data_IF_811538625037
#
_entry.id   IF_811538625037
#
_cell.length_a   1.000
_cell.length_b   1.000
_cell.length_c   1.000
_cell.angle_alpha   90.00
_cell.angle_beta   90.00
_cell.angle_gamma   90.00
#
_symmetry.space_group_name_H-M   'P 1'
#
loop_
_entity.id
_entity.type
_entity.pdbx_description
1 polymer ?
#
# COMPACT_ATOMS: atom_id res chain seq x y z
N UNK A 1 3.48 -55.83 22.91
CA UNK A 1 1.60 -56.22 23.08
C UNK A 1 1.39 -54.73 23.13
N UNK A 2 0.25 -54.16 22.80
CA UNK A 2 -0.43 -53.86 21.60
C UNK A 2 -1.06 -52.67 21.22
N UNK A 3 -1.59 -52.29 20.54
CA UNK A 3 -1.84 -52.67 19.29
C UNK A 3 -1.94 -51.58 18.19
N UNK A 4 -1.26 -50.67 17.42
CA UNK A 4 -1.57 -50.29 16.24
C UNK A 4 -2.83 -50.61 15.34
N UNK A 5 -3.82 -50.01 15.04
CA UNK A 5 -5.16 -50.43 14.29
C UNK A 5 -4.75 -49.21 13.25
N UNK A 6 -4.60 -49.46 12.15
CA UNK A 6 -4.88 -48.96 10.54
C UNK A 6 -5.97 -49.50 10.07
N UNK A 7 -6.63 -48.54 9.90
CA UNK A 7 -7.44 -48.80 8.87
C UNK A 7 -7.56 -48.02 7.86
N UNK A 8 -6.72 -48.87 6.64
CA UNK A 8 -7.08 -47.78 5.32
C UNK A 8 -8.30 -47.94 4.82
N UNK A 9 -8.84 -46.77 4.43
CA UNK A 9 -10.02 -46.89 3.71
C UNK A 9 -8.92 -45.65 2.32
N UNK A 10 -9.14 -46.06 1.24
CA UNK A 10 -8.35 -45.43 0.38
C UNK A 10 -9.75 -45.60 -0.65
N UNK A 11 -10.25 -43.60 -0.48
CA UNK A 11 -11.24 -43.59 -1.42
C UNK A 11 -10.65 -42.64 -2.66
N UNK A 12 -10.31 -43.10 -3.88
CA UNK A 12 -9.78 -42.71 -5.15
C UNK A 12 -10.98 -41.94 -5.62
N UNK A 13 -11.40 -40.37 -5.50
CA UNK A 13 -11.89 -39.79 -5.69
C UNK A 13 -11.21 -38.41 -7.12
N UNK A 14 -10.96 -39.34 -8.51
CA UNK A 14 -10.59 -38.63 -9.46
C UNK A 14 -11.59 -37.96 -10.05
N UNK A 15 -11.41 -36.84 -9.65
CA UNK A 15 -11.88 -35.52 -10.07
C UNK A 15 -11.19 -34.75 -10.61
N UNK A 16 -11.05 -34.84 -11.91
CA UNK A 16 -10.32 -33.71 -12.98
C UNK A 16 -11.71 -32.95 -13.16
N UNK A 17 -10.95 -31.58 -11.80
CA UNK A 17 -11.31 -30.20 -12.15
C UNK A 17 -10.27 -29.43 -13.39
N UNK A 18 -10.50 -29.31 -14.68
CA UNK A 18 -10.09 -29.06 -15.35
C UNK A 18 -11.31 -27.64 -15.58
N UNK A 19 -11.70 -26.90 -14.49
CA UNK A 19 -12.48 -25.88 -14.53
C UNK A 19 -11.10 -24.76 -14.61
N UNK A 20 -10.95 -24.06 -15.77
CA UNK A 20 -10.55 -22.75 -16.15
C UNK A 20 -12.11 -22.00 -15.75
N UNK A 21 -12.78 -21.75 -14.45
CA UNK A 21 -13.29 -20.91 -14.17
C UNK A 21 -12.88 -19.62 -14.92
N UNK A 22 -13.63 -19.18 -16.09
CA UNK A 22 -13.93 -17.62 -16.76
C UNK A 22 -13.91 -16.91 -15.75
N UNK A 23 -13.11 -16.09 -15.16
CA UNK A 23 -13.67 -14.93 -14.56
C UNK A 23 -15.06 -14.55 -15.01
N UNK A 24 -16.33 -14.82 -14.16
CA UNK A 24 -17.50 -14.05 -14.63
C UNK A 24 -17.35 -12.62 -14.17
N UNK A 25 -17.59 -11.29 -14.27
CA UNK A 25 -17.30 -9.93 -13.96
C UNK A 25 -19.13 -9.90 -13.10
N UNK A 26 -18.42 -9.70 -11.92
CA UNK A 26 -19.30 -9.72 -10.27
C UNK A 26 -20.57 -8.81 -11.17
N UNK A 27 -21.77 -9.15 -11.08
CA UNK A 27 -23.03 -8.29 -11.60
C UNK A 27 -23.03 -6.88 -10.44
N UNK A 28 -23.47 -6.56 -11.15
CA UNK A 28 -23.98 -4.64 -10.73
C UNK A 28 -24.67 -4.81 -9.51
N UNK A 29 -25.78 -5.36 -9.02
CA UNK A 29 -26.34 -5.61 -8.00
C UNK A 29 -25.61 -6.35 -7.10
N UNK A 30 -24.72 -7.40 -7.15
CA UNK A 30 -24.01 -7.75 -6.59
C UNK A 30 -22.29 -6.91 -6.16
N UNK A 31 -21.88 -6.38 -7.07
CA UNK A 31 -21.75 -4.58 -6.52
C UNK A 31 -21.87 -3.40 -6.06
N UNK A 32 -23.32 -3.42 -6.52
CA UNK A 32 -23.76 -2.30 -5.18
C UNK A 32 -24.30 -2.94 -3.67
N UNK A 33 -24.78 -4.50 -3.43
CA UNK A 33 -24.65 -4.91 -2.30
C UNK A 33 -23.88 -4.87 -1.68
N UNK A 34 -22.24 -5.07 -2.26
CA UNK A 34 -20.86 -4.92 -1.73
C UNK A 34 -20.79 -4.00 -1.23
N UNK A 35 -21.16 -2.59 -2.15
CA UNK A 35 -20.66 -1.21 -1.60
C UNK A 35 -21.59 -0.93 -0.51
N UNK A 36 -22.92 -1.51 -0.27
CA UNK A 36 -23.70 -1.39 1.00
C UNK A 36 -23.40 -1.46 2.32
N UNK A 37 -22.79 -3.30 2.01
CA UNK A 37 -22.24 -3.78 3.27
C UNK A 37 -20.80 -2.99 3.81
N UNK A 38 -19.97 -2.71 2.91
CA UNK A 38 -18.73 -1.68 3.14
C UNK A 38 -19.53 -0.68 4.09
N UNK A 39 -19.89 -0.05 3.99
CA UNK A 39 -20.63 1.32 4.31
C UNK A 39 -21.43 1.28 5.64
N UNK A 40 -22.12 -0.25 5.60
CA UNK A 40 -22.46 -0.67 7.00
C UNK A 40 -21.63 -1.38 8.05
N UNK A 41 -20.78 -1.80 7.95
CA UNK A 41 -19.25 -2.41 8.17
C UNK A 41 -18.08 -0.76 8.62
N UNK A 42 -18.58 0.05 7.77
CA UNK A 42 -18.26 1.37 8.54
C UNK A 42 -18.55 1.66 9.63
N UNK A 43 -19.79 1.77 9.36
CA UNK A 43 -20.98 2.65 10.09
C UNK A 43 -20.77 2.08 11.80
N UNK A 44 -20.59 0.22 11.88
CA UNK A 44 -20.33 0.11 12.70
C UNK A 44 -18.87 -0.05 13.49
N UNK A 45 -18.26 -0.15 12.82
CA UNK A 45 -16.44 0.41 13.19
C UNK A 45 -16.68 1.48 14.02
N UNK A 46 -16.94 2.58 13.38
CA UNK A 46 -17.42 4.25 13.84
C UNK A 46 -17.94 4.46 14.87
N UNK A 47 -19.27 3.45 14.96
CA UNK A 47 -19.74 3.18 16.63
C UNK A 47 -18.99 2.75 17.70
N UNK A 48 -18.35 1.60 17.04
CA UNK A 48 -17.69 0.96 18.30
C UNK A 48 -16.21 1.50 18.50
N UNK A 49 -15.84 2.31 17.52
CA UNK A 49 -14.88 3.74 17.97
C UNK A 49 -15.45 4.61 19.07
N UNK A 50 -16.57 4.86 18.90
CA UNK A 50 -17.27 5.95 20.21
C UNK A 50 -17.01 5.45 21.58
N UNK A 51 -16.69 4.28 22.06
CA UNK A 51 -16.43 3.83 23.00
C UNK A 51 -14.98 4.50 23.46
N UNK A 52 -13.95 5.14 23.42
CA UNK A 52 -12.83 5.06 22.89
C UNK A 52 -12.87 6.53 23.35
N UNK A 53 -11.61 7.19 23.86
CA UNK A 53 -11.24 8.78 24.19
C UNK A 53 -9.94 9.11 23.42
N UNK A 54 -9.98 10.05 23.33
CA UNK A 54 -8.72 10.83 22.61
C UNK A 54 -8.00 10.11 21.45
N UNK A 55 -6.77 9.59 21.99
CA UNK A 55 -5.87 9.51 20.47
C UNK A 55 -6.36 7.75 20.08
N UNK A 56 -6.46 7.13 20.94
CA UNK A 56 -7.08 5.95 20.73
C UNK A 56 -8.34 5.74 19.90
N UNK A 57 -9.18 7.06 20.56
CA UNK A 57 -10.50 7.44 19.47
C UNK A 57 -9.99 7.39 18.06
N UNK A 58 -8.78 8.58 17.81
CA UNK A 58 -8.58 9.17 16.81
C UNK A 58 -7.81 7.98 15.64
N UNK A 59 -7.11 6.94 16.23
CA UNK A 59 -6.26 5.93 15.59
C UNK A 59 -7.66 4.84 15.36
N UNK A 60 -8.79 4.74 16.21
CA UNK A 60 -9.91 4.08 15.93
C UNK A 60 -10.41 4.63 14.63
N UNK A 61 -10.91 5.50 14.65
CA UNK A 61 -11.52 6.25 13.48
C UNK A 61 -10.79 6.32 12.29
N UNK A 62 -9.34 6.96 12.24
CA UNK A 62 -8.56 6.61 11.01
C UNK A 62 -8.31 4.76 10.70
N UNK A 63 -8.38 4.17 11.68
CA UNK A 63 -8.26 2.72 10.73
C UNK A 63 -9.61 2.67 10.16
N UNK A 64 -10.69 2.65 10.76
CA UNK A 64 -12.09 2.60 10.48
C UNK A 64 -12.04 3.14 9.17
N UNK A 65 -11.90 4.36 8.83
CA UNK A 65 -12.29 5.27 7.49
C UNK A 65 -11.01 4.42 6.46
N UNK A 66 -9.68 4.05 7.37
CA UNK A 66 -9.00 3.52 5.94
C UNK A 66 -8.89 1.95 5.34
N UNK A 67 -9.91 1.02 6.70
CA UNK A 67 -10.72 0.18 6.37
C UNK A 67 -11.62 -0.11 5.07
N UNK A 68 -12.36 1.29 5.12
CA UNK A 68 -13.65 1.41 4.34
C UNK A 68 -13.10 1.39 3.09
N UNK A 69 -12.05 2.82 2.77
CA UNK A 69 -11.21 3.39 1.50
C UNK A 69 -10.63 2.17 0.91
N UNK A 70 -10.02 1.03 1.22
CA UNK A 70 -9.32 -0.21 0.97
C UNK A 70 -10.20 -0.86 0.73
N UNK A 71 -11.45 -1.13 1.76
CA UNK A 71 -12.46 -2.27 0.54
C UNK A 71 -12.95 -1.52 -0.31
N UNK A 72 -13.43 -0.25 -0.72
CA UNK A 72 -13.76 -0.03 -1.91
C UNK A 72 -12.85 0.10 -2.92
N UNK A 73 -11.52 0.51 -2.84
CA UNK A 73 -11.02 0.22 -4.08
C UNK A 73 -10.51 -1.29 -4.00
N UNK A 74 -10.86 -2.28 -3.61
CA UNK A 74 -10.56 -3.26 -3.51
C UNK A 74 -11.87 -3.84 -4.40
N UNK A 75 -13.02 -3.76 -3.95
CA UNK A 75 -14.63 -3.63 -4.70
C UNK A 75 -14.10 -3.86 -5.88
N UNK A 76 -14.02 -2.08 -6.38
CA UNK A 76 -13.81 -1.71 -7.77
C UNK A 76 -12.61 -2.24 -8.71
N UNK A 77 -11.50 -2.41 -8.00
CA UNK A 77 -10.79 -3.67 -8.85
C UNK A 77 -11.06 -5.13 -8.68
N UNK A 78 -11.96 -5.40 -8.36
CA UNK A 78 -13.00 -7.01 -8.44
C UNK A 78 -13.79 -7.13 -9.52
N UNK A 79 -14.76 -5.77 -9.74
CA UNK A 79 -15.80 -5.70 -10.55
C UNK A 79 -15.30 -4.68 -12.00
N UNK A 80 -14.27 -4.31 -12.12
CA UNK A 80 -13.23 -3.58 -13.26
C UNK A 80 -12.09 -4.32 -12.94
N UNK A 81 -11.58 -5.04 -13.49
CA UNK A 81 -10.37 -5.45 -12.75
C UNK A 81 -9.25 -4.72 -13.89
N UNK A 82 -8.21 -4.36 -13.58
CA UNK A 82 -7.42 -3.61 -14.73
C UNK A 82 -5.90 -3.42 -13.62
N UNK A 83 -4.90 -2.81 -14.17
CA UNK A 83 -3.37 -2.47 -14.03
C UNK A 83 -3.60 -1.17 -13.15
N UNK A 84 -4.84 -0.40 -13.47
CA UNK A 84 -4.56 0.90 -12.94
C UNK A 84 -5.75 0.59 -11.36
N UNK A 85 -6.74 -0.44 -11.83
CA UNK A 85 -7.53 -0.56 -10.18
C UNK A 85 -6.40 -0.80 -9.15
N UNK A 86 -5.38 -1.78 -9.77
CA UNK A 86 -4.51 -3.10 -8.50
C UNK A 86 -3.59 -1.11 -8.00
N UNK A 87 -3.55 -0.49 -9.02
CA UNK A 87 -2.35 0.85 -8.61
C UNK A 87 -3.33 1.30 -7.13
N UNK A 88 -4.64 1.50 -7.68
CA UNK A 88 -5.78 2.11 -6.88
C UNK A 88 -5.78 1.99 -6.04
N UNK A 89 -5.84 0.54 -5.45
CA UNK A 89 -5.67 -0.56 -3.79
C UNK A 89 -4.63 -0.56 -3.18
N UNK A 90 -3.34 -0.23 -4.20
CA UNK A 90 -2.26 0.06 -3.60
C UNK A 90 -2.02 1.42 -2.69
N UNK A 91 -2.47 2.36 -3.30
CA UNK A 91 -2.85 3.69 -3.08
C UNK A 91 -3.50 3.67 -1.99
N UNK A 92 -4.49 3.54 -2.08
CA UNK A 92 -5.63 3.31 -0.74
C UNK A 92 -5.33 2.72 0.42
N UNK A 93 -4.46 1.58 0.07
CA UNK A 93 -3.62 0.90 1.74
C UNK A 93 -2.49 1.50 1.85
N UNK A 94 -2.01 2.31 1.60
CA UNK A 94 -0.39 3.44 1.58
C UNK A 94 -0.99 4.35 1.94
N UNK A 95 -2.56 4.93 2.04
CA UNK A 95 -3.27 6.17 2.28
C UNK A 95 -3.81 5.74 3.90
N UNK A 96 -4.15 4.65 3.88
CA UNK A 96 -4.88 4.28 5.10
C UNK A 96 -3.57 3.90 6.27
N UNK A 97 -2.45 3.31 5.92
CA UNK A 97 -1.53 2.83 6.51
C UNK A 97 -0.68 4.42 7.11
N UNK A 98 -0.82 5.22 6.13
CA UNK A 98 -0.02 6.70 6.89
C UNK A 98 -1.21 7.54 7.75
N UNK A 99 -2.27 7.36 7.39
CA UNK A 99 -3.28 8.28 8.39
C UNK A 99 -3.23 7.27 9.89
N UNK A 100 -3.37 6.15 9.98
CA UNK A 100 -2.90 5.34 11.09
C UNK A 100 -1.57 6.07 12.00
N UNK A 101 -0.46 5.71 10.72
CA UNK A 101 0.92 6.25 11.53
C UNK A 101 0.86 7.99 12.29
N UNK A 102 0.14 8.61 11.14
CA UNK A 102 0.05 9.66 11.71
C UNK A 102 -0.80 10.11 12.91
N UNK A 103 -1.81 9.49 13.27
CA UNK A 103 -2.55 9.52 14.72
C UNK A 103 -1.64 8.89 15.81
N UNK A 104 -1.20 8.20 15.50
CA UNK A 104 -0.22 7.54 16.33
C UNK A 104 1.41 8.33 16.52
N UNK A 105 1.26 9.27 15.46
CA UNK A 105 2.55 9.88 15.92
C UNK A 105 1.97 11.02 16.87
N UNK A 106 0.95 11.41 17.42
CA UNK A 106 -0.24 12.66 17.87
C UNK A 106 0.58 12.16 19.78
N UNK A 107 0.50 11.23 19.67
CA UNK A 107 0.93 11.14 21.39
C UNK A 107 2.26 11.30 21.50
N UNK A 108 3.24 11.50 20.78
CA UNK A 108 4.26 12.28 20.81
C UNK A 108 4.83 13.67 20.59
N UNK A 109 5.37 14.56 21.00
CA UNK A 109 6.01 15.61 21.43
C UNK A 109 7.04 16.22 20.80
N UNK A 110 7.66 17.71 20.73
CA UNK A 110 8.29 17.75 19.87
C UNK A 110 8.71 17.70 18.84
N UNK A 111 10.64 17.53 18.57
CA UNK A 111 10.97 17.11 17.14
C UNK A 111 10.69 15.96 17.08
N UNK A 112 10.73 14.65 18.28
CA UNK A 112 9.94 13.05 18.29
C UNK A 112 8.93 13.22 17.33
N UNK A 113 7.86 14.38 17.77
CA UNK A 113 6.84 14.08 16.56
C UNK A 113 7.07 14.40 15.86
N UNK A 114 7.56 15.23 15.30
CA UNK A 114 7.95 15.74 13.72
C UNK A 114 8.59 14.46 12.75
N UNK A 115 9.35 13.98 13.47
CA UNK A 115 10.23 13.27 12.81
C UNK A 115 9.53 11.58 12.77
N UNK A 116 8.58 11.42 13.61
CA UNK A 116 7.80 10.18 13.56
C UNK A 116 6.61 10.67 11.94
N UNK A 117 5.92 11.85 12.10
CA UNK A 117 4.79 11.90 11.11
C UNK A 117 5.59 12.24 10.05
N UNK A 118 7.31 12.62 9.51
CA UNK A 118 8.10 12.36 8.58
C UNK A 118 8.44 11.30 7.79
N UNK A 119 8.55 10.44 9.01
CA UNK A 119 8.49 8.64 8.77
C UNK A 119 7.65 8.23 7.97
N UNK A 120 6.56 8.78 8.94
CA UNK A 120 5.18 8.14 7.85
C UNK A 120 4.82 8.61 6.85
N UNK A 121 5.09 10.11 6.43
CA UNK A 121 5.12 10.52 5.49
C UNK A 121 6.44 10.02 4.14
N UNK A 122 7.21 9.17 4.59
CA UNK A 122 7.89 9.06 3.32
C UNK A 122 7.55 7.59 3.18
N UNK A 123 7.31 6.47 4.16
CA UNK A 123 6.78 5.46 4.19
C UNK A 123 5.42 5.63 2.83
N UNK A 124 4.44 6.81 2.95
CA UNK A 124 3.72 6.74 2.04
C UNK A 124 4.34 7.01 0.90
N UNK A 125 5.20 8.27 0.63
CA UNK A 125 5.78 8.10 -0.84
C UNK A 125 6.51 7.08 -1.29
N UNK A 126 7.32 6.19 -0.38
CA UNK A 126 7.60 5.16 -1.11
C UNK A 126 6.85 3.91 -1.55
N UNK A 127 5.53 3.68 -0.85
CA UNK A 127 4.32 2.52 -1.56
C UNK A 127 4.03 3.64 -2.47
N UNK A 128 3.35 4.48 -2.87
CA UNK A 128 3.39 5.15 -3.82
C UNK A 128 3.90 5.16 -5.03
N UNK A 129 5.53 5.57 -4.68
CA UNK A 129 6.10 5.38 -6.03
C UNK A 129 6.23 3.94 -6.16
N UNK A 130 6.42 2.97 -5.75
CA UNK A 130 6.56 1.65 -6.42
C UNK A 130 5.22 1.51 -6.89
N UNK A 131 3.56 1.59 -6.34
CA UNK A 131 3.33 1.24 -6.97
C UNK A 131 2.77 2.01 -8.34
N UNK A 132 3.27 3.00 -8.72
CA UNK A 132 3.26 3.99 -9.90
C UNK A 132 4.38 3.32 -10.76
N UNK A 133 5.69 2.80 -10.12
CA UNK A 133 6.71 2.54 -11.36
C UNK A 133 5.94 1.10 -11.38
N UNK A 134 5.70 0.18 -10.94
CA UNK A 134 4.97 -0.71 -11.12
C UNK A 134 3.84 -0.92 -12.15
N UNK A 135 3.24 0.28 -12.22
CA UNK A 135 1.96 1.02 -13.16
C UNK A 135 2.66 0.87 -14.28
N UNK A 136 3.22 1.56 -14.08
CA UNK A 136 4.12 2.50 -15.73
C UNK A 136 4.80 1.27 -16.54
N UNK A 137 5.37 0.51 -15.33
CA UNK A 137 6.44 -0.83 -15.85
C UNK A 137 4.95 -1.87 -16.64
N UNK A 138 4.17 -2.02 -15.92
CA UNK A 138 3.42 -3.13 -16.29
C UNK A 138 2.64 -2.89 -18.06
N UNK A 139 2.40 -1.30 -17.63
CA UNK A 139 1.27 -0.93 -19.09
C UNK A 139 2.52 -1.05 -20.30
N UNK A 140 3.67 -0.36 -19.91
CA UNK A 140 4.87 -0.48 -21.04
C UNK A 140 4.51 -2.17 -21.56
N UNK A 141 5.00 -3.04 -20.60
CA UNK A 141 4.87 -4.24 -20.66
C UNK A 141 3.60 -4.87 -21.37
N UNK A 142 2.37 -4.57 -21.13
CA UNK A 142 1.21 -4.60 -21.71
C UNK A 142 1.19 -4.60 -23.22
N UNK A 143 1.76 -2.86 -23.92
CA UNK A 143 1.98 -2.56 -25.33
C UNK A 143 2.98 -2.70 -25.77
N UNK A 144 3.82 -3.80 -25.33
CA UNK A 144 4.81 -4.57 -26.10
C UNK A 144 4.97 -5.99 -26.58
N UNK A 145 3.81 -7.02 -26.14
CA UNK A 145 3.14 -8.11 -26.06
C UNK A 145 3.02 -7.99 -27.98
N UNK A 146 2.53 -6.88 -28.22
CA UNK A 146 1.83 -6.95 -29.69
C UNK A 146 3.01 -6.52 -30.80
N UNK A 147 4.04 -5.86 -30.48
CA UNK A 147 4.39 -5.51 -31.73
C UNK A 147 6.57 -5.77 -31.42
N UNK A 148 7.05 -5.91 -32.63
CA UNK A 148 8.71 -5.78 -32.51
C UNK A 148 9.75 -5.45 -31.41
N UNK A 149 10.73 -6.21 -31.94
CA UNK A 149 12.26 -5.79 -30.86
C UNK A 149 12.36 -4.11 -30.43
N UNK A 150 12.07 -2.84 -31.51
CA UNK A 150 11.89 -1.84 -30.99
C UNK A 150 10.85 -1.36 -29.30
N UNK A 151 9.37 -1.78 -29.95
CA UNK A 151 8.16 -2.13 -29.11
C UNK A 151 8.82 -2.59 -27.44
N UNK A 152 10.04 -3.53 -27.35
CA UNK A 152 10.62 -3.92 -26.11
C UNK A 152 11.57 -3.17 -25.98
N UNK A 153 12.11 -2.45 -26.52
CA UNK A 153 13.24 -1.63 -26.26
C UNK A 153 12.93 -0.75 -25.38
N UNK A 154 11.48 0.00 -25.85
CA UNK A 154 11.08 1.37 -25.83
C UNK A 154 9.88 0.90 -24.11
N UNK A 155 9.55 -0.45 -23.80
CA UNK A 155 8.87 -0.34 -22.66
C UNK A 155 10.17 -1.00 -21.63
N UNK A 156 11.24 -1.34 -21.82
CA UNK A 156 12.76 -1.40 -20.83
C UNK A 156 12.98 -0.33 -20.56
N UNK A 157 12.97 0.96 -21.54
CA UNK A 157 13.21 2.44 -21.21
C UNK A 157 12.52 2.78 -19.83
N UNK A 158 11.43 2.68 -20.26
CA UNK A 158 10.11 3.40 -19.72
C UNK A 158 10.00 2.70 -18.13
N UNK A 159 10.31 1.16 -18.20
CA UNK A 159 10.60 0.39 -16.95
C UNK A 159 11.35 1.26 -16.08
N UNK A 160 12.70 1.46 -16.73
CA UNK A 160 13.63 1.94 -16.20
C UNK A 160 13.96 3.09 -15.32
N UNK A 161 13.12 4.40 -16.26
CA UNK A 161 12.76 5.76 -15.73
C UNK A 161 11.75 5.89 -14.75
N UNK A 162 10.69 4.79 -14.79
CA UNK A 162 9.74 4.72 -14.12
C UNK A 162 10.27 4.39 -12.46
N UNK A 163 11.20 3.10 -12.31
CA UNK A 163 12.45 3.38 -11.63
C UNK A 163 13.06 4.38 -10.51
N UNK A 164 13.78 5.04 -11.91
CA UNK A 164 14.36 5.85 -11.46
C UNK A 164 13.84 6.72 -10.85
N UNK A 165 12.43 7.54 -11.20
CA UNK A 165 11.88 8.36 -10.92
C UNK A 165 11.63 7.79 -9.24
N UNK A 166 11.04 6.29 -9.28
CA UNK A 166 10.69 6.11 -8.27
C UNK A 166 11.58 6.09 -7.00
N UNK A 167 13.07 5.90 -7.23
CA UNK A 167 13.98 6.01 -6.43
C UNK A 167 14.22 7.14 -6.20
N UNK A 168 14.33 8.31 -7.27
CA UNK A 168 14.25 9.95 -6.85
C UNK A 168 13.16 10.24 -5.57
N UNK A 169 11.75 10.25 -5.81
CA UNK A 169 11.36 10.32 -4.89
C UNK A 169 11.03 9.54 -3.62
N UNK A 170 11.67 8.59 -3.57
CA UNK A 170 12.17 7.48 -1.78
C UNK A 170 13.63 8.47 -1.37
N UNK A 171 14.36 8.91 -2.50
CA UNK A 171 15.38 9.40 -1.73
C UNK A 171 15.05 11.02 -0.93
N UNK A 172 14.53 11.68 -2.28
CA UNK A 172 13.45 12.68 -1.21
C UNK A 172 12.96 13.05 0.02
N UNK A 173 12.31 11.65 -0.15
CA UNK A 173 11.73 11.51 1.15
C UNK A 173 12.40 11.05 2.12
N UNK A 174 13.64 10.31 2.11
CA UNK A 174 14.12 9.73 2.85
C UNK A 174 15.05 11.03 3.53
N UNK A 175 15.71 12.03 2.36
CA UNK A 175 16.23 13.36 2.84
C UNK A 175 15.73 13.68 3.78
N UNK A 176 14.37 14.12 3.73
CA UNK A 176 13.44 15.05 4.50
C UNK A 176 13.36 14.09 5.73
N UNK A 177 13.07 13.10 5.86
CA UNK A 177 13.28 12.80 7.37
C UNK A 177 15.00 12.72 8.08
N UNK A 178 15.52 12.67 7.10
CA UNK A 178 17.16 12.72 7.83
C UNK A 178 17.36 14.03 8.36
N UNK A 179 16.86 15.32 7.48
CA UNK A 179 16.82 16.76 7.48
C UNK A 179 15.94 16.96 8.99
N UNK A 180 15.02 16.85 9.11
CA UNK A 180 14.38 16.57 10.57
C UNK A 180 14.61 16.22 11.29
N UNK A 181 15.47 15.18 12.00
CA UNK A 181 16.38 13.85 12.63
C UNK A 181 17.51 15.37 13.20
N UNK A 182 18.20 16.01 12.07
CA UNK A 182 19.14 16.97 12.09
C UNK A 182 18.87 17.87 13.00
N UNK A 183 17.28 18.80 12.84
CA UNK A 183 16.62 19.41 13.71
C UNK A 183 16.57 19.06 15.11
N UNK A 184 17.04 18.28 15.92
CA UNK A 184 16.89 17.75 17.21
C UNK A 184 18.58 18.83 17.62
N UNK A 185 18.84 18.94 16.73
CA UNK A 185 20.69 19.66 16.78
C UNK A 185 20.41 21.09 16.79
N UNK A 186 21.84 22.02 17.43
CA UNK A 186 21.75 23.46 16.97
C UNK A 186 23.32 23.76 16.61
N UNK A 187 23.80 24.73 15.89
CA UNK A 187 25.05 25.27 15.52
C UNK A 187 25.61 24.28 14.72
N UNK A 188 26.86 24.02 15.11
CA UNK A 188 27.65 23.58 13.84
C UNK A 188 27.43 22.38 13.79
N UNK A 189 26.88 21.48 14.88
CA UNK A 189 26.58 20.14 14.72
C UNK A 189 25.10 19.57 13.97
N UNK A 190 24.44 20.84 13.98
CA UNK A 190 23.00 20.65 13.08
C UNK A 190 23.97 20.50 11.22
N UNK A 191 24.33 21.65 10.92
CA UNK A 191 25.51 21.95 10.00
C UNK A 191 25.95 21.18 9.44
N UNK A 192 26.80 20.58 10.49
CA UNK A 192 27.40 19.16 10.01
C UNK A 192 26.34 17.88 9.55
N UNK A 193 25.24 17.92 10.69
CA UNK A 193 24.02 17.07 10.15
C UNK A 193 23.48 16.84 9.08
N UNK A 194 23.10 18.10 8.79
CA UNK A 194 22.34 18.29 7.44
C UNK A 194 23.32 18.34 6.02
N UNK A 195 24.85 18.78 6.18
CA UNK A 195 25.77 18.62 5.23
C UNK A 195 25.95 16.96 4.89
N UNK A 196 25.80 15.89 6.24
CA UNK A 196 25.88 14.79 5.62
C UNK A 196 24.93 13.81 4.80
N UNK A 197 23.47 14.84 5.56
CA UNK A 197 22.66 13.88 4.88
C UNK A 197 22.40 14.69 3.54
N UNK A 198 22.73 15.40 3.31
CA UNK A 198 23.12 15.67 1.03
C UNK A 198 23.75 14.98 0.66
N UNK A 199 24.67 15.33 1.60
CA UNK A 199 25.65 13.85 1.05
C UNK A 199 25.45 12.46 0.45
N UNK A 200 24.89 11.85 1.67
CA UNK A 200 24.37 10.50 1.81
C UNK A 200 23.04 10.57 0.67
N UNK A 201 22.66 11.47 0.19
CA UNK A 201 21.07 11.39 -0.04
C UNK A 201 21.46 12.03 -1.68
N UNK A 202 22.31 12.63 -1.94
CA UNK A 202 22.79 13.19 -3.34
C UNK A 202 21.74 14.48 -3.05
N UNK A 203 21.60 15.63 -2.36
CA UNK A 203 21.13 16.51 -2.20
C UNK A 203 21.90 17.86 -2.26
#
# INVERSE_FOLDING_TARGET
MNKINISSIVLAMSLAYSVSAMAENMPKSEYKAAEKNIEADYKAAKENCGSLAANAKDICMAEAKGKEKVAKAELEASYKPSKKASYEVSVAKAEADYAVAKEKCDDKAGNVKDVCVKEAKAALVHAKADAKAQLKTSKANATANEDSSAAREKAQEKGSEARQDAAADKRDADYAVAKEKCDAMSGDAKDSCVNEAKKRYGK
#
